data_IF_506013576368
#
_entry.id   IF_506013576368
#
_cell.length_a   1.000
_cell.length_b   1.000
_cell.length_c   1.000
_cell.angle_alpha   90.00
_cell.angle_beta   90.00
_cell.angle_gamma   90.00
#
_symmetry.space_group_name_H-M   'P 1'
#
loop_
_entity.id
_entity.type
_entity.pdbx_description
1 polymer ?
#
# COMPACT_ATOMS: atom_id res chain seq x y z
N UNK A 1 6.89 -14.58 -7.85
CA UNK A 1 7.88 -13.54 -7.27
C UNK A 1 7.55 -13.56 -5.83
N UNK A 2 8.74 -13.64 -5.02
CA UNK A 2 8.53 -13.44 -3.63
C UNK A 2 8.55 -11.99 -3.09
N UNK A 3 8.43 -11.31 -2.27
CA UNK A 3 8.45 -10.08 -1.99
C UNK A 3 10.02 -9.75 -1.34
N UNK A 4 10.83 -10.97 -0.60
CA UNK A 4 12.30 -11.20 -0.30
C UNK A 4 12.50 -11.03 -1.67
N UNK A 5 12.29 -12.02 -2.50
CA UNK A 5 13.16 -11.73 -4.16
C UNK A 5 13.10 -10.30 -4.74
N UNK A 6 12.18 -9.65 -4.55
CA UNK A 6 12.34 -8.61 -5.55
C UNK A 6 12.64 -7.24 -4.56
N UNK A 7 12.80 -7.58 -3.26
CA UNK A 7 13.48 -6.04 -2.49
C UNK A 7 14.90 -6.44 -2.45
N UNK A 8 15.49 -7.13 -2.00
CA UNK A 8 16.56 -7.28 -1.80
C UNK A 8 17.05 -6.44 0.18
N UNK A 9 18.40 -6.54 0.59
CA UNK A 9 18.41 -5.86 1.91
C UNK A 9 17.89 -4.46 1.76
N UNK A 10 18.11 -3.60 0.97
CA UNK A 10 17.79 -1.87 0.68
C UNK A 10 16.15 -1.90 0.13
N UNK A 11 15.27 -2.61 -0.03
CA UNK A 11 14.13 -2.52 -0.51
C UNK A 11 13.13 -1.91 0.12
N UNK A 12 12.45 -1.22 -0.47
CA UNK A 12 11.22 0.03 0.35
C UNK A 12 9.83 -0.99 0.14
N UNK A 13 8.89 -1.04 0.85
CA UNK A 13 7.64 -1.29 0.69
C UNK A 13 6.59 -0.55 0.82
N UNK A 14 5.56 -0.38 -0.18
CA UNK A 14 4.71 0.69 -0.54
C UNK A 14 3.59 0.37 0.27
N UNK A 15 3.13 1.24 1.37
CA UNK A 15 1.79 0.42 2.22
C UNK A 15 1.13 1.80 1.37
N UNK A 16 -0.05 1.56 0.92
CA UNK A 16 -1.91 2.64 0.40
C UNK A 16 -2.86 1.72 1.81
N UNK A 17 -2.37 3.15 2.91
CA UNK A 17 -3.66 2.70 3.63
C UNK A 17 -2.62 3.04 4.80
N UNK A 18 -2.97 4.18 5.60
CA UNK A 18 -2.59 4.63 7.02
C UNK A 18 -3.08 3.64 8.36
N UNK A 19 -3.90 2.93 8.38
CA UNK A 19 -5.20 2.98 9.22
C UNK A 19 -3.91 2.09 10.46
N UNK A 20 -4.71 1.36 11.34
CA UNK A 20 -3.59 0.69 12.19
C UNK A 20 -3.30 -0.94 11.54
N UNK A 21 -3.45 -1.29 10.56
CA UNK A 21 -3.07 -2.75 9.64
C UNK A 21 -1.91 -2.03 8.77
N UNK A 22 -1.85 -1.04 8.33
CA UNK A 22 -1.00 -0.12 7.94
C UNK A 22 0.38 0.22 9.13
N UNK A 23 0.26 0.43 9.83
CA UNK A 23 1.24 0.36 11.05
C UNK A 23 1.94 -0.81 11.66
N UNK A 24 0.79 -2.00 12.11
CA UNK A 24 1.36 -2.96 12.07
C UNK A 24 2.49 -3.47 11.19
N UNK A 25 2.00 -3.75 9.97
CA UNK A 25 2.87 -4.09 8.79
C UNK A 25 4.32 -3.34 8.60
N UNK A 26 3.81 -1.81 8.85
CA UNK A 26 5.04 -1.12 8.97
C UNK A 26 6.21 -1.23 9.90
N UNK A 27 5.60 -1.60 11.22
CA UNK A 27 6.45 -2.24 12.58
C UNK A 27 6.97 -3.74 12.62
N UNK A 28 6.26 -4.37 11.53
CA UNK A 28 6.85 -5.47 11.01
C UNK A 28 7.98 -5.44 10.15
N UNK A 29 7.98 -4.88 9.06
CA UNK A 29 8.74 -4.38 8.04
C UNK A 29 10.09 -3.85 8.66
N UNK A 30 9.67 -3.06 9.68
CA UNK A 30 11.05 -2.60 10.19
C UNK A 30 12.24 -3.51 10.93
N UNK A 31 11.47 -4.84 11.54
CA UNK A 31 12.33 -5.73 12.45
C UNK A 31 12.74 -6.60 11.33
N UNK A 32 12.30 -6.28 10.29
CA UNK A 32 12.79 -7.17 9.14
C UNK A 32 13.72 -6.12 8.54
N UNK A 33 14.44 -5.27 8.75
CA UNK A 33 15.32 -4.24 8.25
C UNK A 33 14.82 -3.51 6.84
N UNK A 34 13.25 -3.74 6.34
CA UNK A 34 13.11 -3.26 5.40
C UNK A 34 12.29 -1.75 5.98
N UNK A 35 12.80 -0.84 4.66
CA UNK A 35 12.10 0.40 4.85
C UNK A 35 10.51 0.57 4.39
N UNK A 36 9.56 1.37 4.99
CA UNK A 36 8.34 1.78 3.84
C UNK A 36 7.89 3.10 4.06
N UNK A 37 7.10 3.39 2.84
CA UNK A 37 6.40 4.35 2.46
C UNK A 37 5.23 4.38 2.78
N UNK A 38 4.12 4.80 3.55
CA UNK A 38 2.78 4.84 3.69
C UNK A 38 2.26 6.18 2.68
N UNK A 39 1.31 5.77 2.12
CA UNK A 39 0.44 6.77 1.53
C UNK A 39 -1.24 6.49 1.33
N UNK A 40 -1.74 7.79 2.38
CA UNK A 40 -2.84 7.81 2.86
C UNK A 40 -3.84 9.25 2.34
N UNK A 41 -4.67 9.30 2.21
CA UNK A 41 -5.67 10.71 1.96
C UNK A 41 -6.08 11.18 3.57
N UNK A 42 -5.57 10.45 4.37
CA UNK A 42 -5.47 10.64 5.99
C UNK A 42 -4.55 11.60 6.51
N UNK A 43 -4.26 13.06 6.78
CA UNK A 43 -2.98 13.32 7.77
C UNK A 43 -2.58 12.89 8.83
N UNK A 44 -3.85 12.47 9.53
CA UNK A 44 -3.65 11.73 10.82
C UNK A 44 -3.61 10.39 10.88
N UNK A 45 -3.13 9.71 9.70
CA UNK A 45 -3.03 8.12 9.70
C UNK A 45 -2.04 7.61 10.87
N UNK A 46 -2.25 6.64 11.62
CA UNK A 46 -1.52 6.06 12.24
C UNK A 46 -0.31 5.50 11.99
N UNK A 47 -0.31 4.74 10.92
CA UNK A 47 0.96 4.52 10.39
C UNK A 47 2.08 5.73 9.58
N UNK A 48 0.98 6.94 9.71
CA UNK A 48 2.65 7.88 9.31
C UNK A 48 3.70 7.90 10.87
N UNK A 49 3.29 7.75 11.90
CA UNK A 49 3.74 8.04 12.77
C UNK A 49 5.03 7.01 12.73
N UNK A 50 5.31 5.64 12.16
CA UNK A 50 6.16 5.22 12.38
C UNK A 50 6.96 4.53 11.01
N UNK A 51 6.92 5.35 10.16
CA UNK A 51 7.66 5.69 8.82
C UNK A 51 8.35 6.14 8.64
N UNK A 52 9.60 6.28 8.10
CA UNK A 52 10.62 7.33 7.83
C UNK A 52 9.52 8.07 6.50
N UNK A 53 9.09 7.91 5.34
CA UNK A 53 8.19 8.07 4.30
C UNK A 53 7.00 7.83 4.53
N UNK A 54 6.11 9.46 4.41
CA UNK A 54 4.64 9.64 4.51
C UNK A 54 4.28 10.44 2.93
N UNK A 55 2.75 9.91 2.34
CA UNK A 55 2.46 10.77 1.01
C UNK A 55 1.29 10.83 1.93
N UNK A 56 0.97 12.21 1.84
CA UNK A 56 -0.68 12.36 2.64
C UNK A 56 -1.32 12.72 1.06
N UNK A 57 -1.86 12.16 0.17
CA UNK A 57 -2.48 12.34 -0.52
C UNK A 57 -4.17 11.67 -1.38
N UNK A 58 -5.04 11.85 -2.09
CA UNK A 58 -5.49 11.05 -2.17
C UNK A 58 -5.61 9.69 -3.53
N UNK A 59 -6.43 9.09 -2.89
CA UNK A 59 -6.36 7.43 -3.62
C UNK A 59 -6.13 7.85 -5.20
N UNK A 60 -6.62 9.07 -5.89
CA UNK A 60 -7.25 9.07 -7.09
C UNK A 60 -6.55 10.06 -7.60
N UNK A 61 -5.40 11.04 -6.90
CA UNK A 61 -4.35 11.58 -7.17
C UNK A 61 -2.93 10.83 -8.21
N UNK A 62 -3.15 10.72 -9.09
CA UNK A 62 -2.02 10.21 -10.35
C UNK A 62 -0.73 10.39 -9.92
N UNK A 63 -0.67 12.16 -10.02
CA UNK A 63 0.87 12.46 -9.70
C UNK A 63 1.70 12.03 -9.00
N UNK A 64 0.48 12.01 -7.57
CA UNK A 64 1.18 11.22 -6.38
C UNK A 64 1.70 10.08 -5.87
N UNK A 65 0.17 9.22 -6.74
CA UNK A 65 0.82 7.81 -6.94
C UNK A 65 1.84 7.37 -7.83
N UNK A 66 2.07 8.23 -8.66
CA UNK A 66 3.52 7.74 -10.09
C UNK A 66 4.37 8.09 -8.89
N UNK A 67 4.49 9.21 -8.14
CA UNK A 67 5.75 9.80 -7.69
C UNK A 67 6.18 8.86 -6.32
N UNK A 68 4.74 8.16 -5.71
CA UNK A 68 5.08 6.92 -4.91
C UNK A 68 5.26 5.68 -5.54
N UNK A 69 4.70 5.27 -6.71
CA UNK A 69 5.71 4.13 -7.19
C UNK A 69 7.30 4.38 -7.10
N UNK A 70 7.69 5.58 -7.91
CA UNK A 70 8.96 5.56 -8.05
C UNK A 70 10.27 5.75 -6.80
N UNK A 71 9.36 5.79 -5.38
CA UNK A 71 9.89 5.43 -3.97
C UNK A 71 9.49 4.03 -3.20
N UNK A 72 9.50 3.61 -4.20
CA UNK A 72 8.81 1.78 -4.08
C UNK A 72 9.76 0.57 -4.98
N UNK A 73 9.83 -0.78 -4.13
CA UNK A 73 10.04 -1.63 -4.55
C UNK A 73 9.01 -2.14 -5.30
N UNK A 74 8.09 -2.57 -3.70
CA UNK A 74 6.51 -3.20 -3.67
C UNK A 74 5.48 -2.66 -3.40
N UNK A 75 4.20 -2.97 -3.63
CA UNK A 75 3.11 -2.30 -2.83
C UNK A 75 2.55 -3.14 -2.56
N UNK A 76 1.94 -3.07 -0.80
CA UNK A 76 0.66 -3.63 -0.83
C UNK A 76 -0.24 -2.74 0.25
N UNK A 77 -1.24 -3.31 0.09
CA UNK A 77 -2.69 -2.41 0.91
C UNK A 77 -3.76 -2.64 2.01
N UNK A 78 -4.48 -2.00 2.08
CA UNK A 78 -5.72 -2.34 3.32
C UNK A 78 -7.27 -2.77 2.38
N UNK A 79 -7.25 -3.98 2.52
CA UNK A 79 -8.39 -4.16 1.86
C UNK A 79 -9.69 -3.51 1.40
N UNK A 80 -9.97 -2.95 2.92
CA UNK A 80 -11.45 -1.91 2.70
C UNK A 80 -11.21 -0.69 2.41
N UNK A 81 -10.03 0.09 2.17
CA UNK A 81 -10.12 1.63 2.12
C UNK A 81 -9.19 2.30 1.10
N UNK A 82 -9.07 0.76 0.37
CA UNK A 82 -8.04 1.03 -1.16
C UNK A 82 -8.95 0.73 -2.00
N UNK A 83 -9.40 1.93 -3.56
CA UNK A 83 -10.10 1.69 -4.45
C UNK A 83 -9.26 0.57 -5.58
N UNK A 84 -10.09 -0.03 -6.02
CA UNK A 84 -9.40 -1.20 -6.67
C UNK A 84 -8.36 -0.24 -8.06
N UNK A 85 -8.91 0.62 -8.22
CA UNK A 85 -8.27 1.13 -9.38
C UNK A 85 -7.19 2.18 -9.11
N UNK A 86 -7.27 2.38 -7.87
CA UNK A 86 -5.99 2.70 -7.60
C UNK A 86 -4.84 1.59 -7.58
N UNK A 87 -4.96 0.85 -6.82
CA UNK A 87 -4.14 -0.51 -6.93
C UNK A 87 -3.59 -1.17 -8.10
N UNK A 88 -4.95 -0.84 -9.51
CA UNK A 88 -4.56 -0.85 -10.50
C UNK A 88 -3.48 0.20 -11.72
N UNK A 89 -3.63 0.70 -11.13
CA UNK A 89 -2.59 2.23 -11.70
C UNK A 89 -1.37 2.04 -10.94
N UNK A 90 -1.35 1.62 -9.64
CA UNK A 90 0.05 1.17 -9.58
C UNK A 90 1.10 0.35 -10.06
N UNK A 91 -0.20 -1.27 -9.98
CA UNK A 91 0.28 -2.82 -10.76
C UNK A 91 1.09 -2.54 -11.65
N UNK A 92 0.86 -1.00 -12.52
CA UNK A 92 1.66 -0.86 -14.56
C UNK A 92 2.62 -0.92 -14.04
N UNK A 93 3.49 -0.09 -12.74
CA UNK A 93 4.17 0.69 -12.44
C UNK A 93 5.50 -0.71 -11.20
N UNK A 94 4.31 -1.02 -10.65
CA UNK A 94 5.42 -1.84 -9.65
C UNK A 94 4.88 -3.27 -9.09
N UNK A 95 5.06 -4.18 -8.95
CA UNK A 95 4.52 -5.37 -8.12
C UNK A 95 3.39 -4.87 -6.79
N UNK A 96 2.03 -5.42 -7.26
CA UNK A 96 1.40 -5.23 -6.03
C UNK A 96 0.38 -6.38 -5.63
N UNK A 97 0.61 -6.66 -4.63
CA UNK A 97 0.20 -7.88 -3.86
C UNK A 97 -0.71 -7.43 -2.55
N UNK A 98 -1.80 -8.40 -2.23
CA UNK A 98 -1.91 -9.17 -3.21
C UNK A 98 -2.36 -8.36 -4.41
N UNK A 99 -3.10 -9.12 -5.78
CA UNK A 99 -3.08 -9.15 -7.17
C UNK A 99 -4.69 -7.96 -7.26
N UNK A 100 -4.32 -6.60 -7.91
CA UNK A 100 -5.62 -5.90 -7.84
C UNK A 100 -7.34 -6.74 -8.10
N UNK A 101 -7.02 -7.67 -9.19
CA UNK A 101 -8.26 -8.81 -9.14
C UNK A 101 -8.63 -9.03 -7.97
N UNK A 102 -7.77 -9.49 -7.16
CA UNK A 102 -8.61 -10.07 -5.57
C UNK A 102 -8.85 -9.00 -4.97
N UNK A 103 -8.23 -7.85 -5.08
CA UNK A 103 -9.74 -6.51 -4.04
C UNK A 103 -10.54 -6.24 -4.83
N UNK A 104 -10.92 -6.25 -5.87
CA UNK A 104 -11.98 -6.10 -6.36
C UNK A 104 -13.23 -7.36 -6.14
N UNK A 105 -12.61 -8.48 -6.36
CA UNK A 105 -13.11 -9.48 -6.10
C UNK A 105 -13.61 -9.12 -4.59
N UNK A 106 -13.06 -9.01 -3.36
CA UNK A 106 -13.67 -8.69 -2.40
C UNK A 106 -14.42 -7.72 -1.81
N UNK A 107 -14.40 -6.58 -2.34
CA UNK A 107 -14.91 -5.47 -2.55
C UNK A 107 -16.34 -5.89 -2.85
N UNK A 108 -16.40 -6.45 -4.32
CA UNK A 108 -17.59 -6.85 -4.68
C UNK A 108 -18.77 -7.93 -3.38
N UNK A 109 -17.77 -8.98 -3.01
CA UNK A 109 -18.64 -9.93 -2.14
C UNK A 109 -19.00 -9.63 -0.66
N UNK A 110 -18.13 -7.62 -0.08
CA UNK A 110 -18.60 -7.30 1.05
C UNK A 110 -19.89 -6.31 0.50
N UNK A 111 -19.69 -6.08 -0.65
CA UNK A 111 -20.90 -5.02 -1.02
C UNK A 111 -22.44 -6.31 -1.06
N UNK A 112 -22.10 -7.25 -1.69
CA UNK A 112 -23.45 -8.24 -1.92
C UNK A 112 -23.92 -8.52 -0.29
N UNK A 113 -22.71 -8.98 0.49
CA UNK A 113 -23.23 -9.07 2.18
C UNK A 113 -24.21 -8.06 2.74
N UNK A 114 -23.65 -6.73 2.28
CA UNK A 114 -24.13 -5.83 3.11
C UNK A 114 -25.66 -6.00 2.93
N UNK A 115 -26.34 -6.26 1.69
CA UNK A 115 -27.73 -6.66 1.48
C UNK A 115 -28.36 -7.44 1.76
#
# INVERSE_FOLDING_TARGET
VTVSGALGSDGTIGILGGGQLGRMLALAAARLGLKCHVYSPDPQSPAFEVVRRATNADYRDESALDRFAGDVDVVTYEFENVPAETARFLAARRPVLPDPVVLATTQDRLLEKNF
#
